data_IF_871039212968
#
_entry.id   IF_871039212968
#
_cell.length_a   1.000
_cell.length_b   1.000
_cell.length_c   1.000
_cell.angle_alpha   90.00
_cell.angle_beta   90.00
_cell.angle_gamma   90.00
#
_symmetry.space_group_name_H-M   'P 1'
#
loop_
_entity.id
_entity.type
_entity.pdbx_description
1 polymer ?
#
# COMPACT_ATOMS: atom_id res chain seq x y z
N UNK A 1 -52.68 -28.13 17.15
CA UNK A 1 -53.10 -29.49 16.48
C UNK A 1 -53.28 -29.70 15.14
N UNK A 2 -52.77 -30.52 14.61
CA UNK A 2 -53.45 -31.34 13.40
C UNK A 2 -54.47 -30.66 12.68
N UNK A 3 -54.05 -30.80 11.35
CA UNK A 3 -53.80 -30.91 10.07
C UNK A 3 -54.28 -30.05 9.01
N UNK A 4 -53.32 -30.20 7.55
CA UNK A 4 -53.90 -30.55 6.03
C UNK A 4 -55.08 -30.37 5.15
N UNK A 5 -54.14 -29.52 4.16
CA UNK A 5 -54.90 -29.71 3.09
C UNK A 5 -56.11 -29.43 2.18
N UNK A 6 -56.80 -28.68 1.22
CA UNK A 6 -56.95 -28.95 0.46
C UNK A 6 -56.44 -27.79 -0.87
N UNK A 7 -56.06 -28.39 -2.24
CA UNK A 7 -56.55 -27.86 -3.62
C UNK A 7 -57.82 -28.15 -4.15
N UNK A 8 -58.10 -27.21 -5.06
CA UNK A 8 -58.93 -27.21 -6.19
C UNK A 8 -58.68 -26.04 -6.92
N UNK A 9 -57.95 -26.24 -8.06
CA UNK A 9 -57.80 -26.84 -9.45
C UNK A 9 -59.22 -25.62 -10.26
N UNK A 10 -59.07 -24.92 -11.58
CA UNK A 10 -58.82 -25.59 -12.92
C UNK A 10 -58.43 -24.50 -13.90
N UNK A 11 -57.83 -25.19 -15.16
CA UNK A 11 -58.48 -24.44 -16.25
C UNK A 11 -56.82 -24.46 -16.93
N UNK A 12 -56.43 -25.42 -17.93
CA UNK A 12 -56.47 -25.92 -19.44
C UNK A 12 -56.21 -24.59 -20.40
N UNK A 13 -55.21 -25.12 -21.06
CA UNK A 13 -55.24 -24.90 -22.81
C UNK A 13 -54.43 -23.58 -22.61
N UNK A 14 -53.36 -23.89 -23.33
CA UNK A 14 -52.72 -23.88 -24.55
C UNK A 14 -52.66 -23.19 -25.93
N UNK A 15 -52.01 -22.40 -25.98
CA UNK A 15 -51.37 -22.81 -27.62
C UNK A 15 -50.81 -20.78 -28.01
N UNK A 16 -49.37 -21.10 -28.68
CA UNK A 16 -49.09 -20.61 -29.62
C UNK A 16 -47.72 -19.32 -30.07
N UNK A 17 -46.85 -19.78 -29.42
CA UNK A 17 -45.81 -19.21 -30.35
C UNK A 17 -45.74 -17.98 -30.98
N UNK A 18 -44.93 -16.41 -30.84
CA UNK A 18 -43.80 -16.53 -31.82
C UNK A 18 -42.76 -14.96 -31.07
N UNK A 19 -41.20 -15.37 -31.30
CA UNK A 19 -40.24 -14.13 -30.80
C UNK A 19 -40.45 -12.79 -31.08
N UNK A 20 -39.85 -12.30 -29.87
CA UNK A 20 -38.88 -11.40 -30.27
C UNK A 20 -37.96 -10.55 -29.06
N UNK A 21 -36.22 -10.90 -29.79
CA UNK A 21 -35.49 -10.86 -28.69
C UNK A 21 -35.38 -9.31 -28.50
N UNK A 22 -34.95 -9.46 -27.33
CA UNK A 22 -34.37 -7.80 -26.61
C UNK A 22 -33.22 -8.34 -25.99
N UNK A 23 -32.15 -8.21 -26.83
CA UNK A 23 -30.98 -8.27 -26.26
C UNK A 23 -30.46 -7.92 -25.48
N UNK A 24 -29.42 -8.08 -24.65
CA UNK A 24 -28.28 -7.74 -23.70
C UNK A 24 -28.45 -6.66 -23.23
N UNK A 25 -28.22 -6.27 -21.99
CA UNK A 25 -27.35 -5.63 -20.96
C UNK A 25 -27.25 -6.35 -19.43
N UNK A 26 -26.55 -7.78 -19.70
CA UNK A 26 -26.26 -8.03 -18.82
C UNK A 26 -25.07 -7.46 -18.72
N UNK A 27 -25.51 -6.23 -17.50
CA UNK A 27 -23.72 -5.43 -17.16
C UNK A 27 -23.05 -7.19 -16.32
N UNK A 28 -22.20 -7.27 -17.06
CA UNK A 28 -20.91 -7.85 -16.68
C UNK A 28 -20.93 -7.71 -15.18
N UNK A 29 -21.18 -8.17 -14.04
CA UNK A 29 -20.08 -7.98 -13.08
C UNK A 29 -19.15 -9.16 -13.00
N UNK A 30 -18.46 -8.97 -13.98
CA UNK A 30 -17.41 -9.88 -13.69
C UNK A 30 -16.24 -9.01 -13.58
N UNK A 31 -15.20 -8.55 -12.75
CA UNK A 31 -14.78 -9.84 -11.41
C UNK A 31 -15.22 -9.63 -10.37
N UNK A 32 -15.83 -10.25 -9.86
CA UNK A 32 -15.73 -10.59 -8.05
C UNK A 32 -13.93 -11.43 -8.23
N UNK A 33 -13.14 -10.83 -8.26
CA UNK A 33 -12.29 -11.65 -8.02
C UNK A 33 -12.07 -12.44 -6.35
N UNK A 34 -12.35 -13.45 -6.64
CA UNK A 34 -12.36 -14.20 -5.30
C UNK A 34 -10.45 -14.04 -4.76
N UNK A 35 -9.90 -13.09 -3.90
CA UNK A 35 -8.66 -13.24 -3.75
C UNK A 35 -8.49 -14.50 -2.83
N UNK A 36 -7.44 -14.90 -3.20
CA UNK A 36 -6.85 -15.95 -2.11
C UNK A 36 -6.19 -15.35 -0.77
N UNK A 37 -6.59 -15.61 0.47
CA UNK A 37 -5.77 -15.27 1.49
C UNK A 37 -4.82 -15.72 2.11
N UNK A 38 -3.69 -14.89 2.16
CA UNK A 38 -2.61 -15.68 2.55
C UNK A 38 -2.15 -15.18 3.86
N UNK A 39 -2.67 -14.23 4.62
CA UNK A 39 -2.50 -14.24 5.93
C UNK A 39 -3.29 -13.45 6.88
N UNK A 40 -3.64 -13.49 7.95
CA UNK A 40 -4.48 -12.71 8.82
C UNK A 40 -4.09 -13.04 10.21
N UNK A 41 -4.26 -11.75 11.07
CA UNK A 41 -4.53 -11.67 12.30
C UNK A 41 -4.89 -10.16 13.04
N UNK A 42 -4.86 -10.07 14.10
CA UNK A 42 -5.98 -8.67 14.53
C UNK A 42 -5.33 -7.31 14.01
N UNK A 43 -4.32 -7.19 13.39
CA UNK A 43 -3.65 -6.43 12.87
C UNK A 43 -3.33 -6.47 11.27
N UNK A 44 -2.61 -7.46 10.71
CA UNK A 44 -2.80 -7.00 9.25
C UNK A 44 -3.44 -8.61 8.63
N UNK A 45 -3.83 -8.09 7.69
CA UNK A 45 -4.85 -8.86 6.29
C UNK A 45 -4.18 -8.86 5.18
N UNK A 46 -3.55 -9.76 4.55
CA UNK A 46 -2.98 -9.88 3.16
C UNK A 46 -4.02 -10.95 2.11
N UNK A 47 -4.07 -10.06 1.17
CA UNK A 47 -4.80 -11.49 0.07
C UNK A 47 -4.41 -11.20 -1.30
N UNK A 48 -3.81 -11.94 -1.56
CA UNK A 48 -3.58 -11.19 -3.05
C UNK A 48 -4.66 -11.79 -3.88
N UNK A 49 -5.15 -10.89 -5.32
CA UNK A 49 -5.95 -11.10 -5.99
C UNK A 49 -5.24 -10.99 -7.59
N UNK A 50 -6.05 -11.48 -8.52
CA UNK A 50 -6.15 -11.73 -9.60
C UNK A 50 -7.23 -10.89 -10.66
N UNK A 51 -6.51 -10.04 -11.45
CA UNK A 51 -6.81 -9.44 -12.27
C UNK A 51 -5.89 -9.30 -13.57
N UNK A 52 -7.19 -9.59 -14.79
CA UNK A 52 -6.21 -9.67 -16.39
C UNK A 52 -5.31 -10.81 -16.49
N UNK A 53 -5.05 -11.53 -15.51
CA UNK A 53 -4.27 -12.15 -15.62
C UNK A 53 -2.64 -11.85 -14.35
N UNK A 54 -2.74 -10.71 -13.87
CA UNK A 54 -1.65 -10.70 -13.20
C UNK A 54 -2.36 -10.80 -11.64
N UNK A 55 -1.21 -11.21 -10.87
CA UNK A 55 -1.72 -11.46 -9.31
C UNK A 55 -1.04 -10.33 -8.74
N UNK A 56 -1.48 -9.93 -8.09
CA UNK A 56 -1.28 -8.50 -6.73
C UNK A 56 -1.56 -8.89 -5.78
N UNK A 57 -0.70 -8.76 -4.52
CA UNK A 57 -0.92 -8.61 -2.96
C UNK A 57 -1.40 -7.04 -2.40
N UNK A 58 -2.55 -7.12 -1.99
CA UNK A 58 -3.03 -6.11 -1.11
C UNK A 58 -2.88 -6.40 0.60
N UNK A 59 -2.24 -5.82 1.33
CA UNK A 59 -2.01 -5.99 2.68
C UNK A 59 -2.40 -4.66 3.79
N UNK A 60 -3.60 -5.08 3.79
CA UNK A 60 -4.78 -4.00 5.04
C UNK A 60 -3.93 -4.40 6.29
N UNK A 61 -3.48 -2.81 7.01
CA UNK A 61 -3.01 -2.98 7.99
C UNK A 61 -3.96 -2.11 8.82
N UNK A 62 -3.76 -2.49 10.13
CA UNK A 62 -4.55 -1.85 11.63
C UNK A 62 -3.38 -0.97 12.19
N UNK A 63 -3.01 0.08 12.00
CA UNK A 63 -2.57 1.27 13.12
C UNK A 63 -3.38 1.99 14.27
N UNK A 64 -2.70 2.56 15.07
CA UNK A 64 -3.36 3.31 15.83
C UNK A 64 -3.98 4.64 15.20
N UNK A 65 -5.30 4.84 15.66
CA UNK A 65 -5.96 6.28 15.33
C UNK A 65 -5.17 7.35 16.09
N UNK A 66 -4.30 7.72 16.70
CA UNK A 66 -3.76 8.80 16.90
C UNK A 66 -3.35 9.69 16.01
N UNK A 67 -4.27 10.97 16.17
CA UNK A 67 -4.25 12.08 15.30
C UNK A 67 -2.95 13.03 15.15
N UNK A 68 -2.79 13.27 14.10
CA UNK A 68 -1.91 14.30 13.51
C UNK A 68 -1.35 15.48 14.24
N UNK A 69 -0.16 15.53 14.93
CA UNK A 69 0.16 16.91 15.39
C UNK A 69 0.05 18.29 14.55
N UNK A 70 -0.50 19.35 15.34
CA UNK A 70 -0.92 20.65 14.76
C UNK A 70 0.06 21.02 13.80
N UNK A 71 1.29 21.06 14.49
CA UNK A 71 2.56 21.63 13.92
C UNK A 71 3.24 20.37 12.60
N UNK A 72 2.93 19.18 12.13
CA UNK A 72 3.30 18.73 11.42
C UNK A 72 2.30 19.03 10.23
N UNK A 73 0.40 18.87 10.91
CA UNK A 73 -0.46 19.25 10.07
C UNK A 73 0.02 20.25 8.82
N UNK A 74 0.18 21.60 9.53
CA UNK A 74 0.83 22.84 9.12
C UNK A 74 1.99 22.84 8.20
N UNK A 75 2.95 22.20 8.62
CA UNK A 75 4.12 22.07 7.22
C UNK A 75 3.21 21.05 6.11
N UNK A 76 2.70 20.06 6.17
CA UNK A 76 2.37 19.27 5.32
C UNK A 76 1.21 19.88 4.76
N UNK A 77 0.62 21.10 4.76
CA UNK A 77 -0.33 21.51 4.32
C UNK A 77 -0.41 22.90 3.79
N UNK A 78 0.71 23.52 3.90
CA UNK A 78 1.31 25.13 3.65
C UNK A 78 1.47 25.03 2.08
N UNK A 79 1.67 24.03 1.07
CA UNK A 79 2.30 23.87 -0.22
C UNK A 79 0.67 23.70 -0.68
N UNK A 80 1.27 23.43 -2.15
CA UNK A 80 0.12 23.80 -3.00
C UNK A 80 -0.88 21.94 -3.27
N UNK A 81 -1.99 21.74 -3.57
CA UNK A 81 -2.16 21.00 -3.87
C UNK A 81 -2.39 20.37 -4.89
N UNK A 82 -2.15 18.94 -5.20
CA UNK A 82 -2.04 19.05 -6.89
C UNK A 82 -2.89 17.82 -7.19
N UNK A 83 -3.32 17.82 -8.37
CA UNK A 83 -4.40 16.62 -9.11
C UNK A 83 -3.25 16.04 -9.96
N UNK A 84 -1.73 16.63 -10.83
CA UNK A 84 -1.40 16.30 -11.39
C UNK A 84 0.22 16.99 -10.78
N UNK A 85 0.90 15.80 -10.80
CA UNK A 85 2.43 16.55 -10.60
C UNK A 85 3.62 15.07 -11.28
N UNK A 86 4.51 15.96 -11.79
CA UNK A 86 5.69 15.28 -12.37
C UNK A 86 7.09 16.00 -11.89
N UNK A 87 7.77 15.57 -11.55
CA UNK A 87 9.08 15.62 -10.96
C UNK A 87 10.59 14.83 -11.15
N UNK A 88 11.68 14.72 -11.92
CA UNK A 88 12.72 14.34 -12.28
C UNK A 88 13.69 14.08 -10.53
N UNK A 89 13.62 13.02 -10.37
CA UNK A 89 14.68 12.38 -9.12
C UNK A 89 16.11 12.16 -9.69
N UNK A 90 16.77 12.80 -8.66
CA UNK A 90 18.26 12.70 -8.67
C UNK A 90 19.24 11.71 -9.51
N UNK A 91 18.06 9.99 -9.31
CA UNK A 91 18.68 9.07 -9.75
C UNK A 91 18.02 9.02 -11.64
N UNK A 92 17.20 10.17 -12.04
CA UNK A 92 16.68 10.62 -13.60
C UNK A 92 15.85 9.76 -13.67
N UNK A 93 15.27 9.21 -12.68
CA UNK A 93 13.57 8.49 -13.17
C UNK A 93 12.57 9.52 -12.66
N UNK A 94 11.29 9.58 -13.39
CA UNK A 94 10.52 10.62 -12.84
C UNK A 94 9.58 10.29 -11.77
N UNK A 95 9.06 10.81 -10.63
CA UNK A 95 7.91 10.47 -9.82
C UNK A 95 6.86 11.26 -10.68
N UNK A 96 5.79 10.52 -10.98
CA UNK A 96 4.40 11.37 -11.77
C UNK A 96 3.31 10.64 -10.72
N UNK A 97 2.55 11.50 -10.26
CA UNK A 97 1.23 11.24 -9.47
C UNK A 97 -0.12 12.22 -10.49
N UNK A 98 -0.68 11.52 -10.87
CA UNK A 98 -2.15 11.71 -11.68
C UNK A 98 -3.68 11.10 -10.60
N UNK A 99 -4.10 12.21 -10.38
CA UNK A 99 -5.38 11.82 -9.64
C UNK A 99 -6.29 11.43 -11.12
N UNK A 100 -6.62 10.17 -11.34
CA UNK A 100 -7.63 9.07 -12.40
C UNK A 100 -8.82 9.53 -11.95
N UNK A 101 -9.37 10.40 -10.98
CA UNK A 101 -10.92 10.50 -10.82
C UNK A 101 -10.90 12.25 -11.00
N UNK A 102 -11.82 12.38 -12.41
CA UNK A 102 -12.15 13.68 -12.71
C UNK A 102 -12.99 14.64 -11.94
N UNK A 103 -13.84 13.56 -10.57
CA UNK A 103 -14.76 14.56 -10.18
C UNK A 103 -14.63 14.37 -8.68
N UNK A 104 -13.44 14.38 -8.22
CA UNK A 104 -13.08 14.38 -6.75
C UNK A 104 -12.63 15.39 -6.31
N UNK A 105 -13.24 16.24 -4.83
CA UNK A 105 -12.12 17.22 -4.23
C UNK A 105 -11.39 17.12 -3.46
N UNK A 106 -10.58 15.99 -4.27
CA UNK A 106 -9.18 15.48 -3.49
C UNK A 106 -8.49 15.27 -4.35
N UNK A 107 -7.23 16.44 -3.70
CA UNK A 107 -5.94 16.37 -4.32
C UNK A 107 -5.04 15.90 -3.04
N UNK A 108 -3.53 15.68 -3.19
CA UNK A 108 -2.51 15.72 -2.39
C UNK A 108 -1.50 17.00 -2.38
N UNK A 109 -0.85 17.11 -1.29
CA UNK A 109 0.23 17.90 -1.38
C UNK A 109 1.66 17.20 -1.48
N UNK A 110 1.91 17.59 -2.27
CA UNK A 110 3.32 16.96 -3.02
C UNK A 110 4.68 17.46 -2.73
N UNK A 111 5.59 17.30 -1.51
CA UNK A 111 7.02 18.36 -1.70
C UNK A 111 8.04 17.53 -2.05
N UNK A 112 9.64 17.76 -2.26
CA UNK A 112 10.34 17.05 -3.05
C UNK A 112 11.76 18.00 -2.11
N UNK A 113 12.05 16.81 -1.39
CA UNK A 113 13.54 17.61 -0.19
C UNK A 113 14.75 16.87 -1.14
N UNK A 114 15.67 17.27 -0.38
CA UNK A 114 17.04 16.92 -0.67
C UNK A 114 18.19 16.21 0.45
N UNK A 115 17.07 16.22 1.41
CA UNK A 115 17.89 15.45 2.58
C UNK A 115 16.95 14.94 3.74
N UNK A 116 16.71 13.64 4.35
CA UNK A 116 16.59 12.90 5.65
C UNK A 116 16.10 14.11 6.30
N UNK A 117 17.30 15.14 6.99
CA UNK A 117 16.94 15.80 7.74
C UNK A 117 16.10 17.13 7.52
N UNK A 118 15.57 17.56 6.65
CA UNK A 118 14.73 18.40 6.05
C UNK A 118 13.25 17.28 5.98
N UNK A 119 13.05 16.22 5.66
CA UNK A 119 11.83 15.55 5.24
C UNK A 119 11.23 15.19 7.09
N UNK A 120 12.69 14.80 8.37
CA UNK A 120 12.11 14.48 9.68
C UNK A 120 11.61 16.36 10.27
N UNK A 121 12.22 17.26 9.69
CA UNK A 121 11.97 18.68 9.97
C UNK A 121 10.56 18.62 9.78
N UNK A 122 10.20 18.41 8.71
CA UNK A 122 8.58 18.58 8.11
C UNK A 122 7.31 17.69 8.58
N UNK A 123 8.68 16.49 9.12
CA UNK A 123 7.41 15.51 9.75
C UNK A 123 6.98 15.12 11.29
N UNK A 124 8.46 16.39 11.73
CA UNK A 124 8.63 16.58 13.15
C UNK A 124 8.62 15.42 13.97
N UNK A 125 9.05 13.92 13.56
CA UNK A 125 9.50 12.96 13.84
C UNK A 125 10.51 12.43 12.60
N UNK A 126 11.53 11.79 13.37
CA UNK A 126 12.67 10.60 13.21
C UNK A 126 12.02 9.79 12.44
N UNK A 127 12.70 9.62 11.35
CA UNK A 127 11.95 8.52 10.51
C UNK A 127 13.23 7.18 10.85
N UNK A 128 12.61 6.29 10.44
CA UNK A 128 13.68 4.71 10.77
C UNK A 128 14.35 5.00 10.15
N UNK A 129 16.15 5.17 10.43
CA UNK A 129 17.38 4.72 9.69
C UNK A 129 17.44 3.40 9.73
N UNK A 130 18.86 3.38 9.03
CA UNK A 130 19.65 1.71 8.26
C UNK A 130 21.00 2.14 8.45
N UNK A 131 21.88 1.37 9.04
CA UNK A 131 22.72 1.24 9.32
C UNK A 131 23.79 0.31 8.36
N UNK A 132 22.74 -0.23 7.28
CA UNK A 132 23.11 -1.14 6.55
C UNK A 132 22.80 -0.36 4.91
N UNK A 133 21.67 0.59 5.42
CA UNK A 133 21.75 1.88 3.58
C UNK A 133 21.68 2.85 4.11
N UNK A 134 22.32 3.85 3.55
CA UNK A 134 21.90 5.20 3.40
C UNK A 134 20.74 6.05 2.94
N UNK A 135 20.40 7.21 3.35
CA UNK A 135 19.27 7.55 2.56
C UNK A 135 20.01 8.61 1.42
N UNK A 136 19.73 8.31 0.12
CA UNK A 136 20.03 9.35 -0.85
C UNK A 136 20.91 10.52 -0.94
N UNK A 137 22.08 10.74 -0.68
CA UNK A 137 22.48 12.45 -0.77
C UNK A 137 22.71 12.70 -2.15
N UNK A 138 22.93 14.40 -2.28
CA UNK A 138 22.13 15.15 -3.15
C UNK A 138 20.93 15.78 -3.23
N UNK A 139 20.82 16.71 -4.46
CA UNK A 139 19.02 17.22 -4.59
C UNK A 139 18.35 16.62 -5.37
N UNK A 140 16.83 16.77 -4.29
CA UNK A 140 15.79 15.94 -5.39
C UNK A 140 15.58 14.58 -4.81
N UNK A 141 15.83 14.60 -3.94
CA UNK A 141 16.19 12.98 -3.92
C UNK A 141 15.07 12.04 -2.74
N UNK A 142 14.12 13.25 -2.28
CA UNK A 142 13.06 12.96 -1.42
C UNK A 142 11.50 13.24 -2.39
N UNK A 143 10.51 12.43 -2.35
CA UNK A 143 9.24 13.22 -2.53
C UNK A 143 7.91 12.51 -1.62
N UNK A 144 7.93 13.54 -0.65
CA UNK A 144 6.91 13.34 -0.20
C UNK A 144 5.53 13.83 -0.56
N UNK A 145 4.29 12.90 -0.15
CA UNK A 145 3.01 12.72 -1.01
C UNK A 145 2.62 12.33 0.41
N UNK A 146 1.57 13.58 0.82
CA UNK A 146 0.81 13.53 2.11
C UNK A 146 -0.67 13.47 1.30
N UNK A 147 -1.58 12.51 1.33
CA UNK A 147 -3.19 12.15 1.29
C UNK A 147 -3.71 12.35 2.19
N UNK A 148 -4.74 13.72 2.48
CA UNK A 148 -5.14 13.59 3.57
C UNK A 148 -7.20 12.68 3.74
N UNK A 149 -7.21 12.71 4.48
CA UNK A 149 -8.60 11.28 4.54
C UNK A 149 -9.69 12.54 4.41
N UNK A 150 -10.21 12.04 3.88
CA UNK A 150 -12.08 12.94 3.26
C UNK A 150 -12.89 12.28 4.58
N UNK A 151 -12.98 13.09 5.39
CA UNK A 151 -14.38 12.86 6.79
C UNK A 151 -13.85 12.61 7.93
N UNK A 152 -12.21 12.90 8.33
CA UNK A 152 -11.86 12.65 9.46
C UNK A 152 -11.42 14.38 9.87
N UNK A 153 -11.36 14.75 11.11
CA UNK A 153 -10.66 15.48 11.80
C UNK A 153 -9.39 16.33 11.14
N UNK A 154 -9.76 17.99 10.57
CA UNK A 154 -9.16 18.35 9.86
C UNK A 154 -7.52 17.66 9.95
N UNK A 155 -6.83 17.19 8.93
CA UNK A 155 -5.41 16.95 8.62
C UNK A 155 -5.09 15.07 8.90
N UNK A 156 -5.81 14.16 9.55
CA UNK A 156 -5.83 12.68 9.58
C UNK A 156 -5.80 12.60 7.97
N UNK A 157 -4.53 11.08 7.55
CA UNK A 157 -4.34 11.43 6.32
C UNK A 157 -3.17 9.91 6.18
N UNK A 158 -2.56 9.61 5.28
CA UNK A 158 -1.88 8.89 4.93
C UNK A 158 0.23 9.81 4.10
N UNK A 159 0.85 9.43 4.59
CA UNK A 159 2.14 9.99 4.18
C UNK A 159 3.01 9.08 3.64
N UNK A 160 3.24 8.79 2.54
CA UNK A 160 4.09 7.92 1.20
C UNK A 160 5.34 9.59 1.16
N UNK A 161 6.32 8.57 1.36
CA UNK A 161 8.04 9.07 1.23
C UNK A 161 8.42 8.09 -0.19
N UNK A 162 8.89 8.04 -1.32
CA UNK A 162 9.73 7.54 -2.28
C UNK A 162 10.75 8.26 -2.04
N UNK A 163 11.71 7.50 -2.34
CA UNK A 163 13.59 7.78 -2.31
C UNK A 163 13.82 7.57 -3.36
N UNK A 164 14.91 8.70 -3.73
CA UNK A 164 15.97 7.56 -5.14
C UNK A 164 16.75 7.27 -5.16
N UNK A 165 16.37 6.36 -6.05
CA UNK A 165 17.32 5.01 -6.09
C UNK A 165 18.82 5.20 -5.60
N UNK A 166 19.72 4.56 -4.88
CA UNK A 166 21.10 4.59 -4.03
C UNK A 166 21.22 2.93 -4.75
N UNK A 167 22.55 3.04 -5.23
CA UNK A 167 23.06 1.75 -5.72
C UNK A 167 23.62 1.24 -4.29
N UNK A 168 22.99 0.39 -3.25
CA UNK A 168 23.85 0.16 -2.41
C UNK A 168 23.79 -1.57 -1.85
N UNK A 169 24.92 -1.93 -2.02
CA UNK A 169 25.32 -3.66 -1.49
C UNK A 169 24.93 -3.56 -0.26
N UNK A 170 23.60 -3.99 0.61
CA UNK A 170 23.52 -4.35 1.96
C UNK A 170 24.05 -5.96 1.98
N UNK A 171 25.20 -5.64 2.19
CA UNK A 171 25.76 -7.34 3.18
C UNK A 171 26.98 -7.63 2.03
N UNK A 172 27.39 -6.53 0.93
CA UNK A 172 28.39 -7.44 0.02
C UNK A 172 27.77 -8.74 -1.24
N UNK A 173 26.72 -8.83 -0.70
CA UNK A 173 26.13 -9.12 -2.13
C UNK A 173 25.14 -8.29 -2.87
N UNK A 174 24.87 -8.39 -4.13
CA UNK A 174 24.15 -6.74 -5.16
C UNK A 174 22.73 -7.16 -4.61
N UNK A 175 22.35 -6.60 -3.44
CA UNK A 175 21.11 -6.01 -3.13
C UNK A 175 20.85 -5.00 -3.58
N UNK A 176 19.72 -4.39 -4.16
CA UNK A 176 19.01 -3.33 -4.82
C UNK A 176 17.68 -3.00 -4.16
N UNK A 177 18.24 -1.86 -2.86
CA UNK A 177 16.80 -1.41 -2.39
C UNK A 177 16.05 0.47 -2.55
N UNK A 178 14.86 -0.08 -3.16
CA UNK A 178 14.11 1.12 -3.15
C UNK A 178 13.46 1.41 -1.77
N UNK A 179 13.91 2.75 -1.32
CA UNK A 179 12.57 3.00 -0.52
C UNK A 179 11.46 3.78 -0.67
N UNK A 180 10.45 3.23 -0.20
CA UNK A 180 8.83 3.65 -0.19
C UNK A 180 8.81 3.35 1.52
N UNK A 181 8.65 4.42 1.92
CA UNK A 181 8.44 4.58 3.19
C UNK A 181 6.90 5.15 3.50
N UNK A 182 5.90 4.70 4.46
CA UNK A 182 4.36 5.04 4.32
C UNK A 182 4.31 5.51 5.63
N UNK A 183 4.19 6.48 6.15
CA UNK A 183 3.56 6.74 7.49
C UNK A 183 2.20 7.00 7.58
N UNK A 184 1.80 6.70 8.59
CA UNK A 184 -0.15 6.86 8.97
C UNK A 184 -0.32 8.01 10.20
N UNK A 185 -1.60 8.68 10.17
CA UNK A 185 -1.73 9.83 11.31
C UNK A 185 -3.51 9.47 10.97
N UNK A 186 -3.73 8.90 12.48
CA UNK A 186 -5.38 9.56 12.88
C UNK A 186 -6.14 8.42 12.04
N UNK A 187 -5.65 7.27 11.03
CA UNK A 187 -5.96 6.61 10.42
C UNK A 187 -6.26 5.02 10.64
N UNK A 188 -7.08 3.94 11.28
CA UNK A 188 -7.38 2.57 11.54
C UNK A 188 -7.01 1.74 10.61
N UNK A 189 -6.50 2.39 9.02
CA UNK A 189 -6.33 1.75 8.17
C UNK A 189 -5.11 2.31 7.27
N UNK A 190 -4.14 1.54 6.86
CA UNK A 190 -3.09 1.65 6.06
C UNK A 190 -3.45 0.17 4.96
N UNK A 191 -3.20 0.61 3.56
CA UNK A 191 -2.79 -0.78 3.00
C UNK A 191 -1.95 -0.51 1.91
N UNK A 192 -0.84 -2.01 2.38
CA UNK A 192 0.51 -1.50 1.39
C UNK A 192 0.12 -2.52 0.02
N UNK A 193 0.66 -2.40 -0.94
CA UNK A 193 0.64 -3.59 -1.91
C UNK A 193 1.71 -3.53 -2.68
N UNK A 194 1.93 -5.05 -3.69
CA UNK A 194 3.05 -5.19 -4.80
C UNK A 194 1.95 -5.64 -5.57
N UNK A 195 2.79 -5.31 -6.83
CA UNK A 195 2.32 -5.68 -7.98
C UNK A 195 2.88 -6.86 -8.93
N UNK A 196 1.86 -7.29 -10.02
CA UNK A 196 3.25 -8.40 -10.77
C UNK A 196 4.18 -9.82 -9.53
N UNK A 197 3.21 -10.10 -8.47
CA UNK A 197 3.44 -11.44 -8.02
C UNK A 197 3.04 -12.45 -8.92
N UNK A 198 3.52 -13.52 -7.94
CA UNK A 198 3.28 -15.09 -8.05
C UNK A 198 2.09 -15.51 -6.85
N UNK A 199 1.52 -16.65 -7.32
CA UNK A 199 0.98 -17.50 -6.65
C UNK A 199 1.90 -17.41 -4.98
N UNK A 200 2.87 -17.63 -5.34
CA UNK A 200 4.20 -18.45 -4.24
C UNK A 200 4.38 -17.29 -3.03
N UNK A 201 3.71 -15.95 -2.97
CA UNK A 201 4.24 -15.51 -1.98
C UNK A 201 4.03 -15.66 -0.35
N UNK A 202 5.12 -15.83 0.04
CA UNK A 202 5.23 -16.08 1.27
C UNK A 202 5.53 -15.01 3.01
N UNK A 203 4.67 -15.91 3.25
CA UNK A 203 4.69 -14.45 5.02
C UNK A 203 5.61 -15.20 6.03
N UNK A 204 6.22 -14.29 6.42
CA UNK A 204 7.43 -14.61 7.88
C UNK A 204 7.12 -13.66 8.86
N UNK A 205 6.84 -13.29 10.05
CA UNK A 205 7.19 -12.61 10.99
C UNK A 205 8.56 -12.64 11.41
N UNK A 206 9.29 -11.91 11.60
CA UNK A 206 10.93 -11.73 12.04
C UNK A 206 11.17 -10.53 12.97
N UNK A 207 11.72 -10.88 13.89
CA UNK A 207 12.30 -10.14 15.05
C UNK A 207 13.93 -9.95 14.96
N UNK A 208 14.32 -8.91 14.57
CA UNK A 208 15.62 -8.13 13.99
C UNK A 208 16.78 -8.83 15.73
N UNK A 209 17.58 -8.54 15.67
CA UNK A 209 18.65 -8.70 16.98
C UNK A 209 18.75 -7.09 17.69
N UNK A 210 18.29 -6.12 16.85
CA UNK A 210 17.97 -4.54 18.10
C UNK A 210 16.60 -5.11 18.82
N UNK A 211 15.95 -5.91 18.43
CA UNK A 211 14.53 -6.12 18.71
C UNK A 211 13.24 -5.88 18.06
N UNK A 212 13.46 -5.01 16.54
CA UNK A 212 12.33 -4.99 15.78
C UNK A 212 11.41 -6.04 15.26
N UNK A 213 10.20 -6.28 15.89
CA UNK A 213 9.59 -7.09 15.50
C UNK A 213 8.72 -6.45 13.92
N UNK A 214 8.49 -6.92 12.69
CA UNK A 214 8.82 -6.83 11.39
C UNK A 214 7.42 -8.16 10.95
N UNK A 215 6.40 -7.49 10.49
CA UNK A 215 5.84 -8.89 9.06
C UNK A 215 6.56 -8.85 8.11
N UNK A 216 6.99 -9.69 7.33
CA UNK A 216 8.10 -10.27 5.71
C UNK A 216 6.81 -10.77 4.85
N UNK A 217 6.24 -9.79 3.42
CA UNK A 217 5.83 -10.47 2.88
C UNK A 217 6.66 -10.52 1.57
N UNK A 218 7.08 -11.91 0.58
CA UNK A 218 8.26 -11.86 0.14
C UNK A 218 8.01 -13.22 -1.41
N UNK A 219 7.45 -12.52 -2.75
CA UNK A 219 7.58 -13.05 -3.69
C UNK A 219 9.46 -13.56 -4.43
N UNK A 220 9.93 -14.80 -3.59
CA UNK A 220 11.30 -15.39 -4.53
C UNK A 220 11.36 -15.14 -6.05
N UNK A 221 10.29 -15.54 -6.65
CA UNK A 221 10.82 -15.21 -8.11
C UNK A 221 10.36 -14.34 -9.12
N UNK A 222 9.65 -13.59 -8.19
CA UNK A 222 9.98 -11.72 -8.92
C UNK A 222 11.07 -11.36 -8.08
N UNK A 223 11.15 -11.27 -6.81
CA UNK A 223 12.67 -10.75 -6.57
C UNK A 223 11.73 -9.14 -5.84
N UNK A 224 10.88 -9.60 -5.50
CA UNK A 224 9.73 -7.99 -4.61
C UNK A 224 9.58 -8.84 -3.12
N UNK A 225 9.74 -7.66 -2.25
CA UNK A 225 9.13 -7.77 -1.00
C UNK A 225 9.13 -7.09 -0.38
N UNK A 226 8.03 -7.15 0.59
CA UNK A 226 7.24 -5.90 1.76
C UNK A 226 7.73 -6.22 3.18
N UNK A 227 8.62 -5.08 4.02
CA UNK A 227 8.37 -5.18 4.85
C UNK A 227 7.32 -4.30 5.83
N UNK A 228 6.84 -5.03 6.83
CA UNK A 228 6.06 -3.87 7.71
C UNK A 228 6.21 -3.88 9.38
N UNK A 229 6.96 -2.78 9.74
CA UNK A 229 6.70 -2.84 10.73
C UNK A 229 5.80 -1.57 11.35
N UNK A 230 4.81 -1.59 12.64
CA UNK A 230 4.15 -0.94 13.21
C UNK A 230 4.51 -1.41 14.83
N UNK A 231 4.39 0.11 15.38
CA UNK A 231 4.27 0.10 16.43
C UNK A 231 3.11 1.69 17.29
N UNK A 232 2.31 1.03 17.83
CA UNK A 232 1.59 2.15 18.35
C UNK A 232 0.67 3.07 17.43
N UNK A 233 1.32 4.20 16.88
CA UNK A 233 0.96 4.98 16.13
C UNK A 233 1.49 5.09 14.65
N UNK A 234 2.49 4.13 13.90
CA UNK A 234 3.35 4.13 12.90
C UNK A 234 2.95 3.41 12.85
N UNK A 235 3.00 3.43 11.33
CA UNK A 235 3.25 1.89 11.01
C UNK A 235 4.12 2.25 9.26
N UNK A 236 5.40 1.88 9.23
CA UNK A 236 6.41 2.36 8.67
C UNK A 236 6.30 0.68 7.54
N UNK A 237 6.39 0.76 6.32
CA UNK A 237 6.67 -0.33 5.15
C UNK A 237 7.50 0.34 4.04
N UNK A 238 8.37 -0.80 3.84
CA UNK A 238 9.45 -1.10 2.97
C UNK A 238 9.26 -1.81 2.01
N UNK A 239 9.47 -1.30 0.60
CA UNK A 239 8.87 -2.12 -0.75
C UNK A 239 10.30 -2.20 -1.30
N UNK A 240 11.28 -3.45 -1.25
CA UNK A 240 12.02 -4.00 -1.87
C UNK A 240 12.13 -4.74 -3.07
N UNK A 241 12.68 -4.40 -4.16
CA UNK A 241 13.04 -5.00 -5.25
C UNK A 241 14.43 -5.60 -5.69
N UNK A 242 14.41 -6.84 -6.44
CA UNK A 242 15.93 -7.45 -6.87
C UNK A 242 16.43 -8.88 -6.53
N UNK A 243 17.57 -8.94 -6.67
CA UNK A 243 18.29 -10.66 -6.84
C UNK A 243 17.72 -11.21 -4.68
N UNK A 244 16.62 -11.24 -4.21
CA UNK A 244 16.21 -11.12 -2.34
C UNK A 244 16.21 -12.06 -2.69
N UNK A 245 17.05 -12.92 -1.04
CA UNK A 245 15.80 -14.25 -0.31
C UNK A 245 15.80 -13.68 0.92
N UNK A 246 14.94 -14.46 1.21
CA UNK A 246 14.66 -14.02 3.08
C UNK A 246 15.29 -13.97 3.74
N UNK A 247 16.94 -14.44 3.48
CA UNK A 247 17.60 -14.39 4.74
C UNK A 247 18.68 -13.05 4.64
N UNK A 248 18.59 -12.64 3.12
CA UNK A 248 19.30 -11.53 2.37
C UNK A 248 18.45 -10.27 3.07
N UNK A 249 16.77 -10.14 3.37
CA UNK A 249 16.01 -9.50 3.73
C UNK A 249 16.35 -9.56 5.20
N UNK A 250 16.23 -10.39 5.94
CA UNK A 250 16.49 -10.31 7.38
C UNK A 250 17.84 -9.41 7.68
N UNK A 251 18.65 -9.80 7.59
CA UNK A 251 20.14 -9.19 7.12
C UNK A 251 19.72 -7.53 7.24
N UNK A 252 18.60 -7.38 6.33
CA UNK A 252 18.34 -5.87 5.95
C UNK A 252 17.44 -5.39 7.09
N UNK A 253 16.71 -6.24 7.74
CA UNK A 253 15.92 -5.52 8.70
C UNK A 253 16.69 -5.40 9.50
N UNK A 254 17.95 -6.40 10.72
CA UNK A 254 18.53 -6.45 10.86
C UNK A 254 19.85 -4.90 10.89
N UNK A 255 19.58 -4.01 10.23
CA UNK A 255 20.04 -2.50 9.94
C UNK A 255 19.19 -1.91 10.48
N UNK A 256 17.88 -1.81 10.09
CA UNK A 256 17.15 -0.88 10.66
C UNK A 256 17.35 -0.80 12.23
N UNK A 257 17.28 0.94 12.18
CA UNK A 257 17.41 1.36 13.45
C UNK A 257 16.25 2.47 13.88
N UNK A 258 15.72 2.81 14.82
CA UNK A 258 14.19 3.51 15.55
C UNK A 258 15.10 4.41 16.31
#
# INVERSE_FOLDING_TARGET
MKNAREMTGSGKNRMGILCMAISLLAVMLTACGSGEKIYEDDRIKATVTESNGQLDLSVRIRSSTAPMREAVRKNLTEGELYHDFRTLMSDGIYYQYQDGTLDQEGGVYIYVYSSEAELEQALGQSLPNSSGISWPEGGHNFVLTYRPDAGTPEGDGAVDIQAAAAPEAVTGEELQVSWDVRVNYGTDRSNSYMDNITEDVIHEGYTSAQGLAVDLFMDERTGQVLVIWTEENVCCTWSLTGELTMDSVKKFVDTIEL
#
